data_IF_923546610310
#
_entry.id   IF_923546610310
#
_cell.length_a   1.000
_cell.length_b   1.000
_cell.length_c   1.000
_cell.angle_alpha   90.00
_cell.angle_beta   90.00
_cell.angle_gamma   90.00
#
_symmetry.space_group_name_H-M   'P 1'
#
loop_
_entity.id
_entity.type
_entity.pdbx_description
1 polymer ?
#
# COMPACT_ATOMS: atom_id res chain seq x y z
N UNK A 1 -13.65 -44.63 42.89
CA UNK A 1 -13.25 -46.55 42.61
C UNK A 1 -14.26 -47.10 41.70
N UNK A 2 -13.43 -48.02 40.75
CA UNK A 2 -13.81 -49.08 39.82
C UNK A 2 -14.17 -48.89 37.73
N UNK A 3 -13.50 -48.53 37.18
CA UNK A 3 -13.67 -48.79 35.74
C UNK A 3 -14.09 -50.27 35.33
N UNK A 4 -14.82 -50.63 34.30
CA UNK A 4 -14.31 -51.85 33.32
C UNK A 4 -15.29 -51.01 32.25
N UNK A 5 -14.50 -50.73 30.90
CA UNK A 5 -14.04 -51.54 29.88
C UNK A 5 -15.10 -52.29 29.15
N UNK A 6 -15.30 -51.85 27.85
CA UNK A 6 -15.47 -52.09 26.64
C UNK A 6 -14.78 -51.91 25.48
N UNK A 7 -13.45 -52.18 25.17
CA UNK A 7 -12.65 -51.74 24.29
C UNK A 7 -13.69 -52.47 22.71
N UNK A 8 -13.91 -51.73 21.75
CA UNK A 8 -13.94 -52.23 20.38
C UNK A 8 -13.98 -50.88 19.46
N UNK A 9 -13.16 -51.07 18.42
CA UNK A 9 -13.42 -50.63 17.20
C UNK A 9 -13.92 -49.11 17.54
N UNK A 10 -12.73 -48.23 16.26
CA UNK A 10 -12.41 -47.39 15.08
C UNK A 10 -11.18 -47.02 15.24
N UNK A 11 -10.44 -47.23 13.61
CA UNK A 11 -9.62 -47.15 13.05
C UNK A 11 -8.83 -45.46 13.21
N UNK A 12 -7.77 -45.34 14.05
CA UNK A 12 -7.23 -44.03 13.68
C UNK A 12 -6.72 -43.81 11.93
N UNK A 13 -7.43 -43.43 11.82
CA UNK A 13 -7.26 -42.94 9.83
C UNK A 13 -6.55 -41.85 10.32
N UNK A 14 -5.23 -41.71 10.34
CA UNK A 14 -3.71 -40.54 9.85
C UNK A 14 -4.08 -40.24 9.14
N UNK A 15 -4.58 -38.87 8.21
CA UNK A 15 -4.61 -38.56 6.85
C UNK A 15 -3.41 -37.62 7.41
N UNK A 16 -2.57 -38.43 6.73
CA UNK A 16 -1.21 -37.24 5.84
C UNK A 16 -1.65 -36.78 4.90
N UNK A 17 -1.70 -35.45 5.43
CA UNK A 17 -1.98 -34.08 4.43
C UNK A 17 -0.97 -34.01 3.66
N UNK A 18 -0.53 -34.53 2.52
CA UNK A 18 0.19 -34.42 1.76
C UNK A 18 0.18 -32.96 0.97
N UNK A 19 0.22 -32.36 1.58
CA UNK A 19 0.09 -30.93 0.88
C UNK A 19 0.75 -30.75 -0.02
N UNK A 20 0.05 -30.47 -1.42
CA UNK A 20 0.93 -30.07 -2.82
C UNK A 20 1.25 -28.56 -2.78
N UNK A 21 2.53 -28.71 -2.60
CA UNK A 21 2.95 -27.56 -2.19
C UNK A 21 4.65 -27.81 -3.31
N UNK A 22 3.80 -27.54 -4.76
CA UNK A 22 4.87 -28.23 -6.10
C UNK A 22 4.36 -28.01 -6.86
N UNK A 23 3.50 -26.82 -7.22
CA UNK A 23 3.72 -26.12 -8.53
C UNK A 23 5.05 -25.56 -8.86
N UNK A 24 5.35 -25.25 -10.58
CA UNK A 24 6.30 -24.92 -11.00
C UNK A 24 6.48 -23.62 -10.55
N UNK A 25 7.69 -23.59 -10.21
CA UNK A 25 8.37 -21.90 -9.54
C UNK A 25 7.97 -20.95 -10.71
N UNK A 26 7.02 -19.98 -10.45
CA UNK A 26 7.22 -18.76 -11.11
C UNK A 26 8.35 -18.10 -11.79
N UNK A 27 8.37 -17.68 -13.03
CA UNK A 27 9.40 -17.29 -13.75
C UNK A 27 10.29 -16.53 -13.03
N UNK A 28 11.75 -16.33 -12.93
CA UNK A 28 12.93 -15.26 -12.48
C UNK A 28 12.25 -13.98 -12.28
N UNK A 29 11.46 -13.27 -13.57
CA UNK A 29 11.56 -11.89 -13.88
C UNK A 29 10.22 -11.69 -12.81
N UNK A 30 9.59 -12.35 -12.32
CA UNK A 30 8.06 -12.18 -11.67
C UNK A 30 8.86 -12.20 -10.55
N UNK A 31 9.90 -12.99 -9.81
CA UNK A 31 10.01 -12.75 -8.48
C UNK A 31 10.95 -11.61 -8.82
N UNK A 32 11.91 -11.30 -9.33
CA UNK A 32 12.50 -9.64 -9.49
C UNK A 32 11.64 -8.65 -9.50
N UNK A 33 10.82 -8.61 -10.44
CA UNK A 33 10.08 -7.65 -10.55
C UNK A 33 9.28 -7.18 -9.17
N UNK A 34 8.57 -8.40 -8.39
CA UNK A 34 7.86 -8.26 -7.38
C UNK A 34 8.88 -7.68 -6.18
N UNK A 35 9.99 -8.32 -5.91
CA UNK A 35 11.12 -7.66 -5.26
C UNK A 35 11.14 -6.20 -5.28
N UNK A 36 11.67 -5.55 -6.83
CA UNK A 36 12.00 -4.44 -7.19
C UNK A 36 10.64 -3.88 -6.46
N UNK A 37 9.32 -4.01 -6.98
CA UNK A 37 8.41 -3.01 -6.36
C UNK A 37 8.03 -3.12 -4.85
N UNK A 38 8.44 -4.21 -4.44
CA UNK A 38 8.73 -3.78 -2.84
C UNK A 38 9.14 -3.12 -2.12
N UNK A 39 10.47 -2.95 -2.66
CA UNK A 39 11.80 -2.09 -2.35
C UNK A 39 11.52 -0.89 -2.87
N UNK A 40 10.91 -0.21 -3.75
CA UNK A 40 10.69 0.34 -4.44
C UNK A 40 9.98 1.47 -3.16
N UNK A 41 8.74 0.84 -2.83
CA UNK A 41 7.75 1.04 -1.37
C UNK A 41 8.24 1.54 -0.35
N UNK A 42 9.06 0.60 0.21
CA UNK A 42 9.84 0.99 1.15
C UNK A 42 10.66 1.96 0.90
N UNK A 43 11.74 2.03 0.33
CA UNK A 43 12.33 3.34 0.33
C UNK A 43 11.76 4.26 0.31
N UNK A 44 11.16 4.57 -0.71
CA UNK A 44 9.83 5.79 -0.65
C UNK A 44 8.91 6.06 0.12
N UNK A 45 8.54 5.58 0.99
CA UNK A 45 8.23 5.82 2.19
C UNK A 45 9.04 6.00 3.30
N UNK A 46 10.45 5.12 3.53
CA UNK A 46 11.60 5.58 4.20
C UNK A 46 11.70 7.48 4.33
N UNK A 47 11.50 7.50 2.94
CA UNK A 47 12.29 8.82 2.29
C UNK A 47 13.29 8.64 1.29
N UNK A 48 13.75 7.32 0.69
CA UNK A 48 14.85 7.72 -0.13
C UNK A 48 14.41 7.36 -1.63
N UNK A 49 14.17 8.79 -1.83
CA UNK A 49 13.23 8.98 -3.36
C UNK A 49 14.85 8.01 -4.18
N UNK A 50 15.81 8.85 -4.65
CA UNK A 50 16.43 8.17 -5.87
C UNK A 50 16.95 6.54 -5.61
N UNK A 51 16.98 5.84 -4.32
CA UNK A 51 17.17 4.16 -4.50
C UNK A 51 15.74 3.39 -4.95
N UNK A 52 14.47 4.54 -3.97
CA UNK A 52 13.14 4.02 -4.84
C UNK A 52 13.13 3.75 -6.28
N UNK A 53 13.42 4.93 -6.82
CA UNK A 53 13.20 5.39 -8.75
C UNK A 53 14.38 4.16 -8.69
N UNK A 54 14.96 4.35 -8.42
CA UNK A 54 16.63 2.98 -8.52
C UNK A 54 15.69 1.00 -9.04
N UNK A 55 15.08 1.31 -7.95
CA UNK A 55 14.12 0.04 -7.74
C UNK A 55 13.02 -0.06 -8.69
N UNK A 56 12.06 1.05 -8.94
CA UNK A 56 11.05 0.94 -9.50
C UNK A 56 11.28 0.83 -10.89
N UNK A 57 12.36 1.59 -11.45
CA UNK A 57 13.25 1.29 -12.66
C UNK A 57 13.28 -0.15 -13.25
N UNK A 58 13.91 -0.39 -12.06
CA UNK A 58 14.10 -2.17 -11.94
C UNK A 58 12.98 -3.31 -11.71
N UNK A 59 12.15 -2.92 -11.65
CA UNK A 59 10.82 -3.69 -11.51
C UNK A 59 10.56 -3.66 -12.95
N UNK A 60 10.11 -1.84 -13.62
CA UNK A 60 9.72 -1.81 -15.22
C UNK A 60 10.31 -2.10 -16.33
N UNK A 61 11.57 -2.15 -15.91
CA UNK A 61 12.67 -3.06 -17.05
C UNK A 61 12.20 -4.61 -17.11
N UNK A 62 12.33 -5.07 -16.13
CA UNK A 62 11.76 -6.92 -15.62
C UNK A 62 10.56 -6.54 -16.34
N UNK A 63 9.76 -5.98 -16.10
CA UNK A 63 8.26 -6.46 -16.85
C UNK A 63 8.22 -6.28 -18.09
N UNK A 64 8.91 -4.98 -18.61
CA UNK A 64 8.70 -4.41 -19.89
C UNK A 64 9.25 -5.25 -20.88
N UNK A 65 10.75 -6.32 -20.53
CA UNK A 65 11.03 -7.12 -21.40
C UNK A 65 10.36 -8.63 -21.86
N UNK A 66 9.01 -8.36 -21.10
CA UNK A 66 8.05 -9.61 -21.50
C UNK A 66 7.09 -9.21 -22.32
N UNK A 67 7.18 -8.06 -23.09
CA UNK A 67 6.34 -6.92 -24.01
C UNK A 67 5.00 -7.32 -23.45
N UNK A 68 4.50 -7.49 -22.30
CA UNK A 68 3.27 -6.88 -21.21
C UNK A 68 2.80 -5.68 -21.18
N UNK A 69 2.27 -4.72 -21.83
CA UNK A 69 2.02 -3.23 -21.51
C UNK A 69 1.10 -3.54 -20.10
N UNK A 70 0.29 -4.55 -20.17
CA UNK A 70 -0.70 -4.48 -18.63
C UNK A 70 0.39 -4.15 -17.40
N UNK A 71 1.24 -5.46 -17.67
CA UNK A 71 1.91 -5.50 -16.10
C UNK A 71 2.90 -4.36 -15.73
N UNK A 72 3.21 -3.68 -17.20
CA UNK A 72 4.12 -2.16 -16.99
C UNK A 72 3.49 -1.11 -16.34
N UNK A 73 1.64 -1.47 -16.33
CA UNK A 73 1.05 -0.09 -16.24
C UNK A 73 0.32 -0.68 -14.66
N UNK A 74 0.30 -1.81 -14.29
CA UNK A 74 0.24 -2.25 -13.03
C UNK A 74 0.81 -1.79 -12.15
N UNK A 75 2.77 -1.58 -12.23
CA UNK A 75 3.77 -1.49 -11.81
C UNK A 75 3.80 0.35 -11.90
N UNK A 76 3.23 1.22 -13.04
CA UNK A 76 2.81 2.31 -12.37
C UNK A 76 1.94 2.83 -11.64
N UNK A 77 1.09 1.92 -11.83
CA UNK A 77 -0.22 2.36 -10.96
C UNK A 77 -0.06 1.90 -9.30
N UNK A 78 1.35 0.90 -9.29
CA UNK A 78 1.54 0.89 -7.98
C UNK A 78 2.58 2.17 -7.59
N UNK A 79 3.06 2.51 -7.91
CA UNK A 79 3.72 4.02 -8.23
C UNK A 79 3.09 4.61 -7.69
N UNK A 80 2.17 5.17 -8.53
CA UNK A 80 0.83 6.05 -7.95
C UNK A 80 0.50 6.08 -6.79
N UNK A 81 -0.11 4.80 -6.76
CA UNK A 81 -0.84 4.61 -5.16
C UNK A 81 0.17 4.69 -4.26
N UNK A 82 1.42 3.99 -3.99
CA UNK A 82 2.39 4.78 -2.98
C UNK A 82 2.58 6.56 -2.81
N UNK A 83 2.19 7.33 -3.99
CA UNK A 83 2.50 8.60 -4.15
C UNK A 83 1.38 9.29 -3.24
N UNK A 84 -0.07 9.37 -4.03
CA UNK A 84 -0.86 9.24 -3.46
C UNK A 84 -1.57 8.82 -1.59
N UNK A 85 -0.55 7.80 -1.06
CA UNK A 85 -0.67 7.45 0.32
C UNK A 85 -0.09 8.04 0.87
N UNK A 86 1.05 9.05 0.28
CA UNK A 86 1.67 10.14 1.09
C UNK A 86 1.62 11.71 0.63
N UNK A 87 0.18 11.67 0.05
CA UNK A 87 -0.74 12.64 -0.35
C UNK A 87 0.35 13.95 -1.50
N UNK A 88 1.14 13.10 -2.34
CA UNK A 88 1.89 14.04 -3.30
C UNK A 88 0.38 13.54 -4.54
N UNK A 89 -0.51 13.81 -4.92
CA UNK A 89 -1.26 13.59 -5.71
C UNK A 89 -0.97 14.58 -7.37
N UNK A 90 -0.62 13.74 -8.09
CA UNK A 90 -0.87 13.89 -9.40
C UNK A 90 -2.10 13.20 -10.17
N UNK A 91 -1.57 13.36 -12.16
CA UNK A 91 -2.01 12.60 -12.89
C UNK A 91 -1.94 11.01 -13.28
N UNK A 92 -1.22 10.87 -12.17
CA UNK A 92 -0.63 9.39 -12.71
C UNK A 92 0.87 9.15 -13.54
N UNK A 93 1.19 10.24 -14.25
CA UNK A 93 1.72 10.02 -15.79
C UNK A 93 2.66 9.12 -16.30
N UNK A 94 2.98 8.08 -15.21
CA UNK A 94 3.44 6.61 -15.76
C UNK A 94 2.83 5.73 -16.27
N UNK A 95 1.26 6.08 -15.18
CA UNK A 95 0.14 5.31 -16.11
C UNK A 95 -0.78 5.54 -17.34
N UNK A 96 -0.59 6.97 -17.44
CA UNK A 96 -1.37 7.27 -18.62
C UNK A 96 -0.38 7.05 -19.74
N UNK A 97 0.69 7.00 -19.88
CA UNK A 97 1.60 6.82 -21.38
C UNK A 97 0.58 5.45 -21.38
N UNK A 98 0.44 4.12 -21.01
CA UNK A 98 0.15 3.18 -20.77
C UNK A 98 -1.43 3.07 -20.95
N UNK A 99 -1.95 3.75 -20.98
CA UNK A 99 -3.64 3.45 -20.36
C UNK A 99 -4.19 3.12 -21.83
N UNK A 100 -4.08 3.27 -23.04
CA UNK A 100 -4.58 2.13 -24.32
C UNK A 100 -4.64 1.19 -24.45
N UNK A 101 -2.95 0.26 -23.57
CA UNK A 101 -2.80 -0.74 -23.77
C UNK A 101 -3.58 -1.38 -22.13
N UNK A 102 -3.65 -0.60 -21.35
CA UNK A 102 -4.13 -1.20 -20.03
C UNK A 102 -5.32 -2.11 -19.98
N UNK A 103 -5.67 -2.80 -19.16
CA UNK A 103 -6.86 -3.49 -18.80
C UNK A 103 -7.77 -2.81 -18.36
N UNK A 104 -9.73 -3.31 -18.25
CA UNK A 104 -10.33 -2.22 -17.59
C UNK A 104 -10.22 -2.40 -15.81
N UNK A 105 -9.93 -3.15 -15.54
CA UNK A 105 -9.25 -3.40 -13.77
C UNK A 105 -8.18 -1.91 -13.74
N UNK A 106 -7.20 -1.94 -14.52
CA UNK A 106 -5.91 -1.07 -14.01
C UNK A 106 -6.56 0.98 -14.51
N UNK A 107 -7.47 1.18 -15.45
CA UNK A 107 -8.37 2.27 -15.69
C UNK A 107 -9.59 2.04 -14.74
N UNK A 108 -10.32 1.43 -13.84
CA UNK A 108 -10.81 1.36 -12.75
C UNK A 108 -10.06 2.18 -11.56
N UNK A 109 -8.86 1.46 -11.22
CA UNK A 109 -8.25 1.71 -10.23
C UNK A 109 -7.22 2.98 -10.40
N UNK A 110 -6.85 3.65 -11.78
CA UNK A 110 -6.62 4.93 -11.86
C UNK A 110 -7.46 5.75 -11.89
N UNK A 111 -8.32 6.00 -12.45
CA UNK A 111 -9.85 6.86 -12.35
C UNK A 111 -10.04 6.73 -10.58
N UNK A 112 -9.76 5.60 -9.95
CA UNK A 112 -10.53 5.66 -8.32
C UNK A 112 -9.14 6.81 -7.66
N UNK A 113 -7.72 6.47 -8.22
CA UNK A 113 -6.73 7.15 -7.89
C UNK A 113 -6.54 8.76 -7.79
N UNK A 114 -7.49 8.80 -9.19
CA UNK A 114 -7.56 10.04 -9.36
C UNK A 114 -9.13 11.12 -8.80
N UNK A 115 -9.74 10.22 -7.58
CA UNK A 115 -10.82 10.90 -6.72
C UNK A 115 -11.62 10.72 -7.92
N UNK A 116 -11.77 9.92 -8.98
CA UNK A 116 -12.87 9.86 -9.77
C UNK A 116 -13.85 9.37 -9.60
N UNK A 117 -13.59 7.99 -9.31
CA UNK A 117 -14.30 7.08 -9.37
C UNK A 117 -14.12 6.11 -7.73
N UNK A 118 -15.69 5.61 -7.39
CA UNK A 118 -15.26 4.36 -6.15
C UNK A 118 -14.59 3.22 -6.68
N UNK A 119 -13.77 2.82 -5.52
CA UNK A 119 -13.05 1.22 -5.64
C UNK A 119 -13.23 0.14 -4.63
N UNK A 120 -13.14 -0.88 -4.51
CA UNK A 120 -13.30 -1.71 -3.44
C UNK A 120 -11.58 -1.73 -2.81
N UNK A 121 -11.00 -1.10 -2.22
CA UNK A 121 -9.70 -1.21 -1.54
C UNK A 121 -9.26 -2.46 -1.01
N UNK A 122 -7.98 -3.04 -1.12
CA UNK A 122 -7.48 -4.12 -0.01
C UNK A 122 -7.68 -3.97 1.11
N UNK A 123 -7.91 -4.58 1.82
CA UNK A 123 -7.49 -4.34 3.65
C UNK A 123 -6.21 -4.50 4.14
N UNK A 124 -5.44 -4.48 3.52
CA UNK A 124 -3.65 -4.13 3.38
C UNK A 124 -3.53 -2.83 4.08
N UNK A 125 -2.16 -2.59 4.99
CA UNK A 125 -2.04 -0.63 5.16
C UNK A 125 -1.74 0.18 4.45
N UNK A 126 -1.27 -0.69 3.12
CA UNK A 126 -0.78 0.88 1.98
C UNK A 126 -2.17 0.89 1.30
N UNK A 127 -3.07 0.03 0.61
CA UNK A 127 -5.00 0.36 0.52
C UNK A 127 -5.32 0.71 0.92
N UNK A 128 -5.34 0.70 2.61
CA UNK A 128 -6.56 1.21 3.46
C UNK A 128 -5.66 3.24 3.46
N UNK A 129 -4.21 3.29 3.20
CA UNK A 129 -3.88 4.91 3.34
C UNK A 129 -4.22 5.34 2.52
N UNK A 130 -4.01 4.51 1.06
CA UNK A 130 -4.54 5.68 -0.33
C UNK A 130 -6.31 5.38 -0.40
N UNK A 131 -7.20 4.74 0.50
CA UNK A 131 -8.63 5.27 0.70
C UNK A 131 -9.08 6.04 1.77
N UNK A 132 -7.90 6.79 2.65
CA UNK A 132 -8.12 7.67 3.19
C UNK A 132 -7.40 8.88 2.19
N UNK A 133 -6.59 8.96 1.41
CA UNK A 133 -5.48 9.94 0.71
C UNK A 133 -6.63 10.59 -0.26
N UNK A 134 -7.38 9.33 -0.73
CA UNK A 134 -8.52 9.69 -1.83
C UNK A 134 -9.80 10.34 -1.48
N UNK A 135 -9.92 10.02 0.14
CA UNK A 135 -11.11 10.35 0.82
C UNK A 135 -10.55 12.32 1.37
N UNK A 136 -9.36 12.44 1.21
CA UNK A 136 -8.68 13.73 1.53
C UNK A 136 -8.74 14.54 0.46
N UNK A 137 -8.81 13.85 -0.87
CA UNK A 137 -8.59 14.30 -2.15
C UNK A 137 -9.68 14.86 -2.47
N UNK A 138 -10.67 13.97 -1.94
CA UNK A 138 -12.47 14.82 -2.50
C UNK A 138 -13.18 15.47 -1.92
N UNK A 139 -12.44 15.96 -0.19
CA UNK A 139 -12.90 17.15 0.52
C UNK A 139 -13.88 16.39 1.60
N UNK A 140 -13.51 14.54 1.57
CA UNK A 140 -15.11 13.98 2.18
C UNK A 140 -14.46 13.32 3.52
N UNK A 141 -13.19 13.43 3.87
CA UNK A 141 -12.64 12.94 4.90
C UNK A 141 -12.47 13.62 6.70
N UNK A 142 -13.51 12.85 7.71
CA UNK A 142 -13.37 13.20 8.83
C UNK A 142 -12.14 13.03 9.66
N UNK A 143 -12.39 14.05 10.69
CA UNK A 143 -11.07 13.95 11.61
C UNK A 143 -10.43 12.23 12.14
N UNK A 144 -11.65 11.49 12.06
CA UNK A 144 -11.14 9.97 12.77
C UNK A 144 -10.55 9.53 11.65
N UNK A 145 -10.69 9.48 10.35
CA UNK A 145 -9.83 9.06 9.37
C UNK A 145 -8.58 9.78 8.93
N UNK A 146 -8.47 11.01 9.48
CA UNK A 146 -6.99 11.53 9.55
C UNK A 146 -5.93 11.03 10.30
N UNK A 147 -6.80 10.53 11.88
CA UNK A 147 -6.11 9.75 12.87
C UNK A 147 -5.57 8.86 12.90
N UNK A 148 -6.49 7.52 11.91
CA UNK A 148 -6.59 6.60 11.39
C UNK A 148 -5.18 6.27 10.40
N UNK A 149 -5.48 7.47 9.41
CA UNK A 149 -4.56 7.64 8.23
C UNK A 149 -2.52 7.45 9.03
N UNK A 150 -1.86 8.42 10.16
CA UNK A 150 -1.13 8.95 10.81
C UNK A 150 -1.32 7.28 12.19
N UNK A 151 -1.98 6.94 12.11
CA UNK A 151 -2.03 5.30 13.27
C UNK A 151 -1.84 4.36 11.90
N UNK A 152 -2.05 3.87 11.17
CA UNK A 152 -1.32 3.20 10.05
C UNK A 152 -0.16 3.58 9.70
N UNK A 153 0.53 4.81 8.91
CA UNK A 153 1.66 5.31 8.83
C UNK A 153 2.54 4.96 10.08
N UNK A 154 2.48 5.93 10.75
CA UNK A 154 3.51 5.52 12.33
C UNK A 154 3.24 3.84 12.45
N UNK A 155 2.37 2.99 12.60
CA UNK A 155 2.46 1.37 13.14
C UNK A 155 3.72 0.71 12.00
N UNK A 156 3.63 1.24 10.94
CA UNK A 156 4.62 0.61 9.53
C UNK A 156 5.65 1.12 9.49
N UNK A 157 5.84 2.21 10.35
CA UNK A 157 7.45 3.47 10.37
C UNK A 157 7.50 3.71 8.93
N UNK A 158 6.59 4.20 8.39
CA UNK A 158 6.38 4.92 7.07
C UNK A 158 6.27 6.52 7.42
N UNK A 159 7.89 6.71 7.17
CA UNK A 159 8.26 8.33 7.30
C UNK A 159 7.51 9.36 6.63
N UNK A 160 7.69 9.09 5.27
CA UNK A 160 7.53 9.86 4.13
C UNK A 160 5.35 10.26 4.19
N UNK A 161 4.76 9.25 4.54
CA UNK A 161 3.41 9.52 4.47
C UNK A 161 2.84 10.12 6.03
N UNK A 162 3.47 9.42 7.00
CA UNK A 162 3.55 10.04 8.46
C UNK A 162 3.71 12.00 8.38
N UNK A 163 4.38 12.14 8.06
CA UNK A 163 4.78 13.52 8.03
C UNK A 163 3.65 14.05 6.82
N UNK A 164 3.34 13.75 6.34
CA UNK A 164 2.03 14.52 5.16
C UNK A 164 1.11 14.48 5.90
N UNK A 165 0.55 13.41 6.95
CA UNK A 165 -0.77 13.29 7.69
C UNK A 165 -0.35 14.13 8.98
N UNK A 166 0.60 14.44 9.30
CA UNK A 166 0.75 14.86 10.73
C UNK A 166 0.51 16.53 10.57
N UNK A 167 0.91 16.75 8.84
CA UNK A 167 0.92 17.82 8.50
C UNK A 167 -0.47 18.75 8.04
N UNK A 168 -1.20 17.30 8.00
CA UNK A 168 -2.76 17.70 7.52
C UNK A 168 -3.34 17.96 8.84
N UNK A 169 -3.04 16.90 10.03
CA UNK A 169 -3.46 17.20 11.70
C UNK A 169 -3.14 18.50 12.15
N UNK A 170 -1.79 19.29 11.54
CA UNK A 170 -1.65 20.56 12.04
C UNK A 170 -2.61 21.71 11.66
N UNK A 171 -2.48 21.74 10.49
CA UNK A 171 -3.29 22.94 9.65
C UNK A 171 -4.42 22.82 10.61
N UNK A 172 -5.13 21.63 10.65
CA UNK A 172 -6.32 21.52 11.08
C UNK A 172 -6.67 22.51 12.20
N UNK A 173 -5.36 22.30 13.08
CA UNK A 173 -5.79 22.90 14.89
C UNK A 173 -5.54 23.84 14.69
N UNK A 174 -4.51 24.32 13.62
CA UNK A 174 -4.26 25.88 13.13
C UNK A 174 -5.50 26.36 12.62
N UNK A 175 -6.22 25.84 12.16
CA UNK A 175 -7.55 26.30 11.78
C UNK A 175 -8.54 26.53 12.33
N UNK A 176 -8.26 25.70 13.72
CA UNK A 176 -9.34 26.19 15.00
C UNK A 176 -8.77 26.77 16.12
N UNK A 177 -7.58 27.02 15.75
CA UNK A 177 -7.23 28.26 17.16
C UNK A 177 -6.52 26.89 18.25
N UNK A 178 -6.54 25.74 18.11
CA UNK A 178 -6.13 25.02 19.22
C UNK A 178 -4.49 24.80 19.07
N UNK A 179 -4.03 25.65 19.99
CA UNK A 179 -2.51 26.37 19.83
C UNK A 179 -1.36 25.10 21.09
N UNK A 180 -2.44 24.53 21.68
CA UNK A 180 -2.16 23.47 22.45
C UNK A 180 -1.47 22.52 21.47
N UNK A 181 -2.82 21.58 20.75
CA UNK A 181 -2.47 20.41 19.84
C UNK A 181 -1.86 20.57 18.62
N UNK A 182 -1.56 22.15 18.18
CA UNK A 182 -0.56 22.38 17.51
C UNK A 182 0.22 22.29 17.77
N UNK A 183 1.36 22.72 18.91
CA UNK A 183 2.60 22.37 19.61
C UNK A 183 2.90 21.67 19.74
N UNK A 184 1.90 20.10 20.29
CA UNK A 184 2.09 18.49 20.17
C UNK A 184 2.67 18.16 18.92
N UNK A 185 1.86 18.65 17.84
CA UNK A 185 2.30 18.17 16.54
C UNK A 185 3.60 18.56 15.71
N UNK A 186 3.21 19.83 15.97
CA UNK A 186 4.72 20.01 15.51
C UNK A 186 6.31 19.72 16.25
N UNK A 187 5.75 19.45 17.30
CA UNK A 187 7.66 18.36 18.18
C UNK A 187 7.27 17.21 17.15
N UNK A 188 5.98 16.24 17.28
CA UNK A 188 5.85 15.20 16.68
C UNK A 188 6.89 15.22 15.30
N UNK A 189 6.29 16.44 14.58
CA UNK A 189 6.82 16.30 13.12
C UNK A 189 8.70 16.37 13.31
N UNK A 190 9.04 17.08 13.88
CA UNK A 190 10.38 17.24 14.22
C UNK A 190 10.54 16.14 14.63
N UNK A 191 10.38 15.40 15.22
CA UNK A 191 10.72 13.71 16.05
C UNK A 191 11.36 12.95 14.37
N UNK A 192 10.06 12.92 13.80
CA UNK A 192 9.81 12.16 12.67
C UNK A 192 11.22 12.85 11.64
N UNK A 193 11.23 13.77 11.40
CA UNK A 193 11.94 14.59 10.72
C UNK A 193 13.55 14.70 11.19
N UNK A 194 13.97 13.81 12.18
CA UNK A 194 15.09 13.78 12.43
C UNK A 194 15.93 12.55 11.77
#
# INVERSE_FOLDING_TARGET
MAVPARIRDSLALILLAAGCAGGPQAPDWQAAAAQALQAFQRLYFAGSTDAAEAQFKTARSELASTGRADLVARAELVRCAVRTASLEFDDCPGFERLRYGARQEELDYANYLLGKASYKAGDDPLSRLVAFAVSLRNGVIDPAGISAAVDIASAQGWRRPLLAWLGVQLKRAEAAGDNDAAARLRKRIELVSE
#
